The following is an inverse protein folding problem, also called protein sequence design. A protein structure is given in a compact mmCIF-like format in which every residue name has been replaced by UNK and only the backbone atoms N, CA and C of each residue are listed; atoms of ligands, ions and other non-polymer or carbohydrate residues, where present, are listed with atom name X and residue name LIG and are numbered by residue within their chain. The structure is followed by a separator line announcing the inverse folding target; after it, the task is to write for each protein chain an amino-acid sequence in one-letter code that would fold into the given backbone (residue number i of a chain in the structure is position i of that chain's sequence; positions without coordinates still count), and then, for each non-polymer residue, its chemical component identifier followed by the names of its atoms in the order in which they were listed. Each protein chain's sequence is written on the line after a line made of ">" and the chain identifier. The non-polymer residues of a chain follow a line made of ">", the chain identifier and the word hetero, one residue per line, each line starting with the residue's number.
data_IF_284978893575
#
_entry.id   IF_284978893575
#
_cell.length_a   1.000
_cell.length_b   1.000
_cell.length_c   1.000
_cell.angle_alpha   90.00
_cell.angle_beta   90.00
_cell.angle_gamma   90.00
#
_symmetry.space_group_name_H-M   'P 1'
#
loop_
_entity.id
_entity.type
_entity.pdbx_description
1 polymer ?
#
# COMPACT_ATOMS: atom_id res chain seq x y z
N UNK A 1 -10.34 -59.78 -7.09
CA UNK A 1 -10.11 -58.72 -7.14
C UNK A 1 -10.83 -57.68 -6.37
N UNK A 2 -9.68 -56.76 -5.98
CA UNK A 2 -10.32 -55.50 -4.64
C UNK A 2 -10.97 -54.42 -6.08
N UNK A 3 -12.11 -54.21 -6.14
CA UNK A 3 -12.44 -53.16 -7.15
C UNK A 3 -13.47 -52.02 -6.19
N UNK A 4 -14.15 -52.69 -5.13
CA UNK A 4 -15.17 -52.04 -4.40
C UNK A 4 -14.67 -50.91 -3.52
N UNK A 5 -13.58 -50.53 -2.56
CA UNK A 5 -12.89 -49.96 -1.81
C UNK A 5 -12.83 -48.76 -2.61
N UNK A 6 -12.19 -48.54 -3.81
CA UNK A 6 -11.43 -47.28 -4.58
C UNK A 6 -12.83 -46.31 -4.31
N UNK A 7 -13.85 -47.24 -4.79
CA UNK A 7 -15.09 -46.02 -5.65
C UNK A 7 -15.82 -45.66 -4.32
N UNK A 8 -15.77 -46.53 -2.78
CA UNK A 8 -16.45 -46.34 -1.87
C UNK A 8 -16.15 -44.87 -1.31
N UNK A 9 -14.41 -44.87 -1.61
CA UNK A 9 -13.86 -43.65 -1.01
C UNK A 9 -14.34 -42.51 -1.72
N UNK A 10 -14.43 -42.73 -2.76
CA UNK A 10 -14.42 -41.62 -3.87
C UNK A 10 -15.91 -40.93 -3.80
N UNK A 11 -16.82 -42.12 -3.36
CA UNK A 11 -17.81 -41.90 -3.26
C UNK A 11 -18.28 -40.84 -1.23
N UNK A 12 -17.79 -41.37 -0.79
CA UNK A 12 -17.34 -40.83 0.60
C UNK A 12 -17.10 -39.76 0.66
N UNK A 13 -16.03 -39.27 -0.03
CA UNK A 13 -15.46 -37.68 -0.26
C UNK A 13 -15.93 -36.45 -1.15
N UNK A 14 -16.55 -37.53 -2.04
CA UNK A 14 -17.90 -36.40 -2.93
C UNK A 14 -19.17 -35.94 -1.47
N UNK A 15 -19.50 -37.13 -0.87
CA UNK A 15 -20.61 -37.20 0.04
C UNK A 15 -19.88 -35.85 0.74
N UNK A 16 -19.02 -36.18 1.46
CA UNK A 16 -18.45 -34.86 2.74
C UNK A 16 -18.18 -33.76 1.60
N UNK A 17 -18.23 -33.46 0.46
CA UNK A 17 -17.87 -32.12 -0.11
C UNK A 17 -19.70 -31.41 -0.26
N UNK A 18 -20.41 -32.49 -0.47
CA UNK A 18 -21.71 -31.91 -1.15
C UNK A 18 -22.29 -31.06 0.89
N UNK A 19 -21.95 -31.95 1.67
CA UNK A 19 -22.58 -31.68 3.10
C UNK A 19 -21.53 -30.43 3.71
N UNK A 20 -20.54 -30.58 3.43
CA UNK A 20 -19.74 -29.20 3.63
C UNK A 20 -20.66 -27.92 2.60
N UNK A 21 -20.76 -28.07 1.49
CA UNK A 21 -21.40 -27.08 0.79
C UNK A 21 -22.61 -26.45 0.98
N UNK A 22 -23.37 -27.92 1.57
CA UNK A 22 -24.68 -27.57 2.01
C UNK A 22 -24.55 -26.77 3.35
N UNK A 23 -24.17 -27.38 4.26
CA UNK A 23 -23.37 -26.08 5.31
C UNK A 23 -23.34 -24.67 5.34
N UNK A 24 -22.35 -24.50 4.25
CA UNK A 24 -21.92 -23.32 4.11
C UNK A 24 -22.71 -22.16 3.28
N UNK A 25 -23.90 -23.25 2.66
CA UNK A 25 -24.82 -22.19 1.22
C UNK A 25 -25.89 -21.37 2.22
N UNK A 26 -26.21 -22.95 3.62
CA UNK A 26 -27.72 -22.38 4.29
C UNK A 26 -26.88 -21.87 5.52
N UNK A 27 -25.43 -21.86 5.92
CA UNK A 27 -25.27 -21.29 6.96
C UNK A 27 -25.92 -19.43 6.84
N UNK A 28 -25.99 -19.31 8.27
CA UNK A 28 -26.65 -18.14 8.71
C UNK A 28 -25.47 -16.51 8.29
N UNK A 29 -24.49 -17.22 8.29
CA UNK A 29 -22.80 -16.26 8.14
C UNK A 29 -22.40 -16.48 6.61
N UNK A 30 -23.22 -16.82 5.21
CA UNK A 30 -22.73 -16.61 4.29
C UNK A 30 -22.99 -15.19 3.77
N UNK A 31 -24.25 -14.56 4.12
CA UNK A 31 -24.46 -13.58 3.69
C UNK A 31 -23.34 -12.05 4.28
N UNK A 32 -23.37 -12.52 5.87
CA UNK A 32 -22.32 -12.18 6.40
C UNK A 32 -20.71 -11.88 5.85
N UNK A 33 -20.72 -13.21 5.80
CA UNK A 33 -19.25 -13.17 5.09
C UNK A 33 -19.16 -12.15 3.73
N UNK A 34 -20.04 -12.53 3.08
CA UNK A 34 -20.07 -11.98 1.43
C UNK A 34 -20.03 -10.21 1.47
N UNK A 35 -20.93 -10.02 2.49
CA UNK A 35 -21.07 -8.56 2.32
C UNK A 35 -19.76 -7.79 3.25
N UNK A 36 -19.18 -8.54 3.95
CA UNK A 36 -17.30 -8.42 4.39
C UNK A 36 -16.74 -8.27 3.03
N UNK A 37 -16.68 -8.79 2.80
CA UNK A 37 -15.78 -9.64 1.40
C UNK A 37 -15.72 -8.21 0.09
N UNK A 38 -16.83 -7.69 0.59
CA UNK A 38 -17.54 -6.91 -0.79
C UNK A 38 -16.76 -5.55 -0.10
N UNK A 39 -16.79 -5.42 1.53
CA UNK A 39 -16.35 -4.22 1.74
C UNK A 39 -14.63 -4.36 1.82
N UNK A 40 -13.98 -5.33 1.59
CA UNK A 40 -12.57 -5.55 1.78
C UNK A 40 -12.25 -5.37 -0.03
N UNK A 41 -12.62 -5.98 -0.88
CA UNK A 41 -12.61 -5.80 -2.30
C UNK A 41 -12.95 -3.99 -2.77
N UNK A 42 -13.85 -3.51 -1.77
CA UNK A 42 -14.39 -2.17 -2.42
C UNK A 42 -12.98 -1.36 -1.78
N UNK A 43 -12.20 -1.41 -0.75
CA UNK A 43 -10.80 -0.36 -0.30
C UNK A 43 -9.97 -0.92 -1.61
N UNK A 44 -9.64 -2.17 -1.81
CA UNK A 44 -8.90 -2.29 -2.97
C UNK A 44 -8.76 -1.67 -4.18
N UNK A 45 -10.15 -1.81 -4.95
CA UNK A 45 -10.82 -1.29 -5.70
C UNK A 45 -10.48 0.13 -6.14
N UNK A 46 -11.01 0.88 -5.12
CA UNK A 46 -10.64 2.41 -4.36
C UNK A 46 -9.28 2.70 -4.80
N UNK A 47 -8.22 1.99 -4.27
CA UNK A 47 -6.74 2.16 -4.56
C UNK A 47 -6.02 1.94 -5.75
N UNK A 48 -6.81 0.75 -6.77
CA UNK A 48 -6.34 -0.15 -7.53
C UNK A 48 -6.91 1.55 -8.38
N UNK A 49 -8.25 1.83 -8.73
CA UNK A 49 -8.66 3.21 -9.39
C UNK A 49 -7.79 4.56 -8.88
N UNK A 50 -7.48 4.66 -7.64
CA UNK A 50 -6.00 5.52 -7.97
C UNK A 50 -4.62 5.54 -8.51
N UNK A 51 -4.50 4.16 -8.76
CA UNK A 51 -3.55 4.24 -9.43
C UNK A 51 -3.14 3.93 -10.87
N UNK A 52 -4.57 4.07 -11.65
CA UNK A 52 -5.12 3.51 -12.92
C UNK A 52 -5.12 4.84 -13.93
N UNK A 53 -4.94 6.45 -13.05
CA UNK A 53 -4.93 7.40 -14.10
C UNK A 53 -3.41 7.77 -14.81
N UNK A 54 -3.39 8.39 -15.75
CA UNK A 54 -2.89 8.72 -16.87
C UNK A 54 -1.21 9.65 -15.94
N UNK A 55 -1.40 9.86 -15.41
CA UNK A 55 -0.26 10.81 -14.41
C UNK A 55 -0.66 10.38 -12.82
N UNK A 56 0.39 9.43 -12.34
CA UNK A 56 0.41 9.61 -10.89
C UNK A 56 1.82 9.16 -10.68
N UNK A 57 2.49 10.17 -9.47
CA UNK A 57 3.62 10.33 -9.07
C UNK A 57 3.71 8.68 -8.20
N UNK A 58 5.17 8.36 -8.88
CA UNK A 58 5.63 7.20 -7.99
C UNK A 58 5.25 6.99 -6.25
N UNK A 59 5.67 8.52 -5.96
CA UNK A 59 5.49 8.45 -4.30
C UNK A 59 3.97 8.30 -3.83
N UNK A 60 2.93 8.15 -4.49
CA UNK A 60 1.71 7.84 -4.14
C UNK A 60 1.61 6.21 -4.32
N UNK A 61 2.53 4.97 -4.62
CA UNK A 61 2.60 3.75 -4.27
C UNK A 61 3.29 3.73 -2.90
N UNK A 62 4.12 4.39 -2.36
CA UNK A 62 4.41 4.11 -0.94
C UNK A 62 3.35 4.40 -0.40
N UNK A 63 2.96 5.83 -0.39
CA UNK A 63 1.38 6.08 0.16
C UNK A 63 0.31 5.15 0.65
N UNK A 64 -0.02 4.26 -0.36
CA UNK A 64 -0.88 3.52 -0.51
C UNK A 64 -0.78 2.16 0.51
N UNK A 65 0.68 1.62 -0.06
CA UNK A 65 0.99 1.19 1.06
C UNK A 65 0.89 1.16 2.69
N UNK A 66 0.92 2.43 2.91
CA UNK A 66 0.99 3.05 4.56
C UNK A 66 -0.14 2.92 4.83
N UNK A 67 -1.08 3.29 4.14
CA UNK A 67 -2.44 3.50 4.35
C UNK A 67 -3.44 2.31 4.56
N UNK A 68 -3.20 1.49 3.23
CA UNK A 68 -4.36 0.66 3.16
C UNK A 68 -4.52 -0.51 4.63
N UNK A 69 -2.95 -0.67 5.23
CA UNK A 69 -3.70 -1.22 6.88
C UNK A 69 -4.27 -0.87 7.52
N UNK A 70 -4.82 1.02 7.83
CA UNK A 70 -5.52 1.23 8.02
C UNK A 70 -6.85 1.05 7.43
N UNK A 71 -6.55 1.65 6.26
CA UNK A 71 -8.11 1.64 5.56
C UNK A 71 -8.69 -0.26 6.03
N UNK A 72 -8.11 -1.09 6.10
CA UNK A 72 -8.84 -2.76 6.37
C UNK A 72 -9.00 -2.93 7.69
N UNK A 73 -8.65 -1.89 8.63
CA UNK A 73 -8.99 -1.81 9.87
C UNK A 73 -10.72 -1.42 9.65
N UNK A 74 -11.12 -0.59 9.09
CA UNK A 74 -12.73 -0.16 8.91
C UNK A 74 -13.40 -0.89 8.16
N UNK A 75 -12.60 -1.98 8.11
CA UNK A 75 -13.98 -3.38 7.55
C UNK A 75 -14.36 -3.56 7.98
N UNK A 76 -14.37 -3.77 9.61
CA UNK A 76 -14.83 -5.10 10.38
C UNK A 76 -14.16 -6.26 9.76
N UNK A 77 -12.70 -7.05 10.09
CA UNK A 77 -12.16 -7.49 10.32
C UNK A 77 -11.69 -8.01 11.57
N UNK A 78 -11.88 -9.53 12.18
CA UNK A 78 -11.33 -9.39 13.05
C UNK A 78 -9.78 -9.62 13.19
N UNK A 79 -9.76 -9.78 14.12
CA UNK A 79 -8.07 -9.57 14.90
C UNK A 79 -7.22 -10.22 14.43
N UNK A 80 -7.65 -11.89 13.52
CA UNK A 80 -6.94 -12.57 12.81
C UNK A 80 -6.93 -12.30 11.62
N UNK A 81 -8.01 -12.34 10.74
CA UNK A 81 -8.22 -11.97 9.67
C UNK A 81 -7.32 -10.64 9.38
N UNK A 82 -7.15 -9.47 10.12
CA UNK A 82 -6.48 -8.09 10.06
C UNK A 82 -5.28 -8.47 9.98
N UNK A 83 -4.14 -9.57 10.58
CA UNK A 83 -3.21 -9.92 10.75
C UNK A 83 -2.91 -10.39 9.55
N UNK A 84 -3.59 -11.23 8.94
CA UNK A 84 -3.22 -11.61 7.78
C UNK A 84 -3.32 -10.72 6.37
N UNK A 85 -4.10 -10.04 6.83
CA UNK A 85 -4.04 -8.91 5.93
C UNK A 85 -3.25 -8.25 5.87
N UNK A 86 -2.63 -7.54 6.88
CA UNK A 86 -1.41 -6.52 7.12
C UNK A 86 0.20 -7.88 6.75
N UNK A 87 -0.12 -8.56 6.67
CA UNK A 87 0.90 -9.79 6.34
C UNK A 87 1.24 -9.95 4.96
N UNK A 88 -0.15 -10.03 4.18
CA UNK A 88 -0.30 -9.77 2.95
C UNK A 88 0.09 -8.62 2.26
N UNK A 89 -0.59 -7.55 2.81
CA UNK A 89 0.37 -6.30 2.40
C UNK A 89 1.45 -6.15 2.17
N UNK A 90 2.24 -6.59 3.62
CA UNK A 90 3.87 -6.58 3.76
C UNK A 90 4.24 -6.79 2.53
N UNK A 91 3.92 -8.25 2.48
CA UNK A 91 4.80 -9.24 1.18
C UNK A 91 4.65 -8.82 0.00
N UNK A 92 3.38 -8.07 -0.45
CA UNK A 92 3.23 -7.38 -1.55
C UNK A 92 4.22 -6.19 -1.74
N UNK A 93 4.03 -5.20 -0.45
CA UNK A 93 5.09 -3.82 -0.67
C UNK A 93 6.51 -4.62 -0.86
N UNK A 94 6.95 -5.32 0.03
CA UNK A 94 8.26 -6.14 -0.21
C UNK A 94 8.85 -6.49 -1.66
N UNK A 95 7.70 -7.23 -2.13
CA UNK A 95 7.90 -7.51 -4.02
C UNK A 95 7.97 -6.25 -4.74
N UNK A 96 7.34 -5.26 -4.35
CA UNK A 96 7.32 -4.17 -5.46
C UNK A 96 8.37 -3.08 -4.95
N UNK A 97 8.71 -2.90 -3.91
CA UNK A 97 9.16 -1.47 -3.12
C UNK A 97 10.44 -1.39 -3.92
N UNK A 98 11.29 -0.73 -3.80
CA UNK A 98 13.02 0.02 -4.58
C UNK A 98 12.75 1.46 -3.63
N UNK A 99 14.20 1.49 -3.97
CA UNK A 99 14.43 2.80 -3.25
C UNK A 99 14.05 4.01 -4.46
N UNK A 100 13.35 4.21 -5.39
CA UNK A 100 12.95 4.99 -6.37
C UNK A 100 11.62 5.22 -5.48
N UNK A 101 10.62 4.20 -4.88
CA UNK A 101 9.53 4.47 -3.87
C UNK A 101 9.71 5.22 -2.71
N UNK A 102 11.14 5.12 -2.03
CA UNK A 102 11.01 5.66 -1.06
C UNK A 102 11.47 6.95 -1.43
N UNK A 103 12.46 6.87 -2.41
CA UNK A 103 13.34 8.64 -2.39
C UNK A 103 12.35 9.52 -3.30
N UNK A 104 11.21 9.14 -4.14
CA UNK A 104 10.01 9.36 -4.71
C UNK A 104 8.79 10.51 -3.51
N UNK A 105 8.88 9.33 -2.40
CA UNK A 105 7.97 9.48 -0.92
C UNK A 105 8.80 10.74 -0.40
N UNK A 106 10.10 10.57 -0.51
CA UNK A 106 10.53 11.67 0.71
C UNK A 106 10.84 13.16 0.43
N UNK A 107 10.81 12.96 -1.48
CA UNK A 107 11.31 14.41 -2.07
C UNK A 107 10.07 14.87 -2.46
N UNK A 108 8.87 14.14 -2.45
CA UNK A 108 7.56 15.01 -2.75
C UNK A 108 6.94 15.38 -1.54
N UNK A 109 5.34 15.83 -1.43
CA UNK A 109 4.89 16.41 -0.60
C UNK A 109 4.44 15.99 0.33
N UNK A 110 4.80 14.46 1.04
CA UNK A 110 5.18 14.00 1.78
C UNK A 110 6.15 13.82 3.02
N UNK A 111 7.04 14.37 2.04
CA UNK A 111 8.25 14.38 3.11
C UNK A 111 8.45 13.24 4.38
N UNK A 112 8.71 12.21 3.74
CA UNK A 112 8.64 11.00 4.26
C UNK A 112 7.76 10.67 5.79
N UNK A 113 6.68 11.20 5.03
CA UNK A 113 5.70 11.05 6.72
C UNK A 113 5.14 9.89 6.79
N UNK A 114 5.16 8.88 7.90
CA UNK A 114 5.13 7.72 7.98
C UNK A 114 6.09 6.83 8.13
N UNK A 115 7.26 7.10 7.36
CA UNK A 115 7.96 6.33 6.69
C UNK A 115 9.03 5.26 8.36
N UNK A 116 9.20 4.39 8.11
CA UNK A 116 9.79 3.48 9.48
C UNK A 116 11.67 4.50 9.08
N UNK A 117 12.05 4.08 10.32
CA UNK A 117 13.10 5.17 10.82
C UNK A 117 14.18 3.88 9.63
N UNK A 118 14.45 2.69 10.23
CA UNK A 118 14.99 1.87 8.76
C UNK A 118 14.66 2.42 7.36
N UNK A 119 13.71 2.13 6.82
CA UNK A 119 13.57 2.76 5.70
C UNK A 119 13.92 3.83 5.55
N UNK A 120 13.71 5.22 5.94
CA UNK A 120 14.33 6.08 5.99
C UNK A 120 15.98 6.25 5.97
N UNK A 121 16.48 5.69 6.92
CA UNK A 121 17.63 5.91 6.84
C UNK A 121 18.71 5.32 5.74
N UNK A 122 17.43 3.73 5.18
CA UNK A 122 18.33 3.31 4.13
C UNK A 122 18.30 4.31 2.70
N UNK A 123 16.93 5.34 2.95
CA UNK A 123 16.77 5.82 1.55
C UNK A 123 17.60 6.88 1.22
N UNK A 124 17.85 7.67 2.53
CA UNK A 124 18.74 8.62 2.62
C UNK A 124 20.12 8.32 3.01
N UNK A 125 21.16 7.35 3.13
CA UNK A 125 22.01 6.87 2.64
C UNK A 125 21.76 6.00 1.18
N UNK A 126 20.79 6.26 0.18
CA UNK A 126 20.93 5.72 -1.08
C UNK A 126 21.04 7.21 -1.87
N UNK A 127 20.60 7.86 -1.32
CA UNK A 127 21.02 9.51 -1.70
C UNK A 127 22.13 10.01 -1.74
N UNK A 128 22.81 9.79 -0.41
CA UNK A 128 23.94 10.25 -0.60
C UNK A 128 25.58 9.17 -1.41
N UNK A 129 24.78 8.00 -1.03
CA UNK A 129 25.68 7.23 -2.35
C UNK A 129 25.41 7.56 -3.65
N UNK A 130 24.56 8.21 -3.95
CA UNK A 130 23.92 8.68 -5.73
C UNK A 130 25.24 9.89 -5.72
N UNK A 131 24.98 10.86 -4.80
CA UNK A 131 26.41 12.15 -4.92
C UNK A 131 27.51 11.83 -4.78
N UNK A 132 27.75 10.77 -4.25
CA UNK A 132 29.21 10.31 -4.35
C UNK A 132 29.74 10.59 -2.88
N UNK A 133 31.15 9.71 -2.76
CA UNK A 133 31.80 9.62 -1.43
C UNK A 133 32.13 11.48 -0.96
N UNK A 134 31.84 11.45 0.46
CA UNK A 134 32.19 13.04 0.91
C UNK A 134 31.24 14.02 0.69
N UNK A 135 29.88 13.46 0.28
CA UNK A 135 28.93 14.48 0.02
C UNK A 135 27.71 14.50 0.85
N UNK A 136 27.79 13.63 1.48
CA UNK A 136 26.86 12.91 2.65
C UNK A 136 26.21 14.55 3.49
N UNK A 137 27.05 15.47 4.11
CA UNK A 137 26.56 16.18 4.91
C UNK A 137 25.97 17.67 3.84
N UNK A 138 26.07 17.81 2.70
CA UNK A 138 25.49 18.26 1.90
C UNK A 138 24.43 18.12 1.45
N UNK A 139 23.91 16.85 1.16
CA UNK A 139 23.00 15.81 1.23
C UNK A 139 21.94 16.54 1.96
N UNK A 140 22.30 15.77 3.37
CA UNK A 140 21.58 16.07 4.45
C UNK A 140 21.07 17.90 4.75
N UNK A 141 22.18 19.04 4.15
CA UNK A 141 21.54 20.18 4.32
C UNK A 141 21.22 20.49 3.68
N UNK A 142 20.60 19.84 1.76
CA UNK A 142 20.04 20.48 0.77
C UNK A 142 18.19 19.18 1.32
N UNK A 143 18.21 18.25 1.83
CA UNK A 143 17.29 17.74 2.39
C UNK A 143 16.59 18.35 2.95
N UNK A 144 17.05 18.53 4.38
CA UNK A 144 16.71 19.60 5.42
C UNK A 144 15.83 21.08 4.99
N UNK A 145 16.53 21.82 3.92
CA UNK A 145 16.32 22.57 3.15
C UNK A 145 15.01 22.88 2.50
N UNK A 146 15.14 21.78 1.82
CA UNK A 146 14.05 21.53 0.80
C UNK A 146 12.70 21.09 1.60
N UNK A 147 12.87 20.18 2.91
CA UNK A 147 11.63 19.84 3.38
C UNK A 147 10.78 21.23 3.98
N UNK A 148 12.29 22.40 4.41
CA UNK A 148 11.74 23.59 5.56
C UNK A 148 10.81 24.18 4.43
N UNK A 149 11.39 24.32 2.89
CA UNK A 149 11.05 24.99 1.99
C UNK A 149 9.23 24.33 1.52
N UNK A 150 9.04 22.82 1.86
CA UNK A 150 7.79 22.33 1.46
C UNK A 150 6.73 23.11 2.72
N UNK A 151 7.21 23.06 3.42
CA UNK A 151 6.39 23.17 4.71
C UNK A 151 6.23 24.87 4.76
N UNK A 152 6.94 25.85 4.44
CA UNK A 152 6.58 26.77 4.12
C UNK A 152 5.57 27.30 3.01
N UNK A 153 6.15 26.39 2.28
CA UNK A 153 5.17 26.43 0.70
C UNK A 153 3.58 25.80 1.03
N UNK A 154 3.58 25.07 1.45
CA UNK A 154 1.80 24.46 1.92
C UNK A 154 1.73 25.44 3.09
N UNK A 155 2.07 26.57 3.79
CA UNK A 155 1.68 27.63 4.60
C UNK A 155 1.28 28.85 3.66
N UNK A 156 2.36 29.02 2.77
CA UNK A 156 2.14 30.29 1.99
C UNK A 156 1.24 30.45 0.92
N UNK A 157 1.45 29.18 -0.04
CA UNK A 157 0.59 28.84 -0.63
C UNK A 157 -0.55 27.38 -0.79
N UNK A 158 -1.04 27.46 -0.12
CA UNK A 158 -2.65 26.87 0.03
C UNK A 158 -3.25 26.57 -1.22
N UNK A 159 -3.41 26.98 -2.19
CA UNK A 159 -4.11 26.76 -3.22
C UNK A 159 -3.39 26.09 -4.33
N UNK A 160 -1.77 26.09 -4.35
CA UNK A 160 -0.91 25.65 -5.09
C UNK A 160 -0.81 24.29 -4.66
N UNK A 161 -0.66 24.22 -3.70
CA UNK A 161 -0.36 23.23 -2.17
C UNK A 161 -1.48 21.77 -2.49
N UNK A 162 -2.43 22.62 -2.91
CA UNK A 162 -3.53 22.08 -3.04
C UNK A 162 -4.01 21.36 -4.52
N UNK A 163 -3.35 21.76 -5.46
CA UNK A 163 -3.22 20.97 -6.63
C UNK A 163 -2.11 20.19 -6.61
N UNK A 164 -1.27 20.04 -5.74
CA UNK A 164 -0.05 19.21 -5.89
C UNK A 164 -0.47 18.18 -5.45
N UNK A 165 -1.46 18.11 -4.14
CA UNK A 165 -1.97 16.96 -3.37
C UNK A 165 -3.08 16.05 -4.24
N UNK A 166 -3.98 17.17 -4.94
CA UNK A 166 -5.06 16.57 -6.39
C UNK A 166 -3.96 15.80 -7.15
N UNK A 167 -2.82 15.89 -7.38
CA UNK A 167 -2.20 15.33 -8.91
C UNK A 167 -2.83 16.22 -9.72
N UNK A 168 -3.05 17.42 -9.73
CA UNK A 168 -3.57 18.31 -10.74
C UNK A 168 -2.21 19.66 -11.21
N UNK A 169 -1.30 19.44 -10.30
CA UNK A 169 0.16 19.83 -10.73
C UNK A 169 0.82 18.64 -10.77
N UNK A 170 1.65 18.29 -11.02
CA UNK A 170 2.92 17.48 -11.34
C UNK A 170 4.01 17.44 -10.59
N UNK A 171 4.67 16.51 -10.26
CA UNK A 171 5.18 16.66 -9.39
C UNK A 171 6.59 17.32 -10.12
N UNK A 172 6.93 16.69 -10.98
CA UNK A 172 8.00 16.95 -12.26
C UNK A 172 8.05 18.69 -11.90
N UNK A 173 6.88 19.54 -12.39
CA UNK A 173 7.04 20.67 -12.91
C UNK A 173 6.96 21.62 -11.51
N UNK A 174 6.93 21.08 -10.02
CA UNK A 174 6.65 21.82 -9.09
C UNK A 174 8.26 21.91 -9.01
N UNK A 175 9.15 20.67 -8.78
CA UNK A 175 10.58 20.40 -8.30
C UNK A 175 11.49 20.92 -9.24
N UNK A 176 10.87 21.27 -10.18
CA UNK A 176 11.97 22.28 -11.94
C UNK A 176 11.77 23.70 -11.26
N UNK A 177 10.86 23.79 -10.56
CA UNK A 177 10.84 25.64 -10.08
C UNK A 177 10.72 25.81 -8.91
N UNK A 178 10.69 25.06 -8.00
CA UNK A 178 11.11 25.43 -6.47
C UNK A 178 13.22 25.43 -6.25
#
# INVERSE_FOLDING_TARGET
>A
MPTRDILAVKQKAKKKTRRAVFDLVTSTELVPQLKKAIKVLKSIGVNLKRLEKDYKPISSVYKLFLDLPSEMQSVGLTAAELKSVKAVVKVRFDCVYDDAHGLSYLLDRYMGEGMGMATRTGVEAFLESWYGDNRADDVILELTGYQKFLVEFKRKSKRRWQLLCDNKLPVYDFCIRA
#
